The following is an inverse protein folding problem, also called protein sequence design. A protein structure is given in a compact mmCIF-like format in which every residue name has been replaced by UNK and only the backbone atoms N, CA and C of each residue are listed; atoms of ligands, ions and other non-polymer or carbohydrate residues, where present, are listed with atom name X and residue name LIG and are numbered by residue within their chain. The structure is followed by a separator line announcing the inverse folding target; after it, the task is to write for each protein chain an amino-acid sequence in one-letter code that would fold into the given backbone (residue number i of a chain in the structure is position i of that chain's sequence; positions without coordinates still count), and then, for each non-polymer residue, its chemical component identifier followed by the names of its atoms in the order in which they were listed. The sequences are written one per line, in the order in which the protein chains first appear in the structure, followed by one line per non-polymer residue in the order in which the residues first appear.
data_IF_789464470406
#
_entry.id   IF_789464470406
#
_cell.length_a   1.000
_cell.length_b   1.000
_cell.length_c   1.000
_cell.angle_alpha   90.00
_cell.angle_beta   90.00
_cell.angle_gamma   90.00
#
_symmetry.space_group_name_H-M   'P 1'
#
loop_
_entity.id
_entity.type
_entity.pdbx_description
1 polymer ?
#
# COMPACT_ATOMS: atom_id res chain seq x y z
N UNK A 1 37.32 21.90 69.40
CA UNK A 1 39.06 22.24 70.07
C UNK A 1 39.99 21.38 69.59
N UNK A 2 41.40 21.94 68.43
CA UNK A 2 42.24 21.80 68.92
C UNK A 2 43.20 20.53 68.47
N UNK A 3 43.59 20.53 66.99
CA UNK A 3 45.29 21.21 65.95
C UNK A 3 45.79 19.80 66.79
N UNK A 4 46.88 19.67 65.62
CA UNK A 4 47.81 20.11 64.68
C UNK A 4 49.37 18.83 64.83
N UNK A 5 49.73 18.87 63.68
CA UNK A 5 50.65 18.94 63.08
C UNK A 5 50.78 17.72 62.00
N UNK A 6 51.21 18.33 61.26
CA UNK A 6 52.06 19.34 59.82
C UNK A 6 53.59 19.14 59.97
N UNK A 7 54.09 18.28 58.05
CA UNK A 7 55.24 19.02 57.49
C UNK A 7 55.61 18.45 56.70
N UNK A 8 55.36 18.66 55.25
CA UNK A 8 56.13 19.88 54.11
C UNK A 8 57.62 19.42 53.94
N UNK A 9 57.98 19.17 52.48
CA UNK A 9 57.87 20.44 51.32
C UNK A 9 58.49 19.32 50.12
N UNK A 10 57.55 20.12 49.13
CA UNK A 10 57.90 21.12 48.31
C UNK A 10 58.10 20.78 46.59
N UNK A 11 57.26 21.46 45.65
CA UNK A 11 57.93 22.18 44.63
C UNK A 11 56.77 22.38 43.52
N UNK A 12 56.36 23.65 43.15
CA UNK A 12 56.13 24.11 41.85
C UNK A 12 56.94 24.62 40.91
N UNK A 13 56.58 24.23 39.27
CA UNK A 13 56.44 25.06 38.49
C UNK A 13 55.72 23.81 36.97
N UNK A 14 54.89 24.71 36.56
CA UNK A 14 54.47 24.69 34.93
C UNK A 14 54.81 26.72 34.49
N UNK A 15 54.53 26.59 33.33
CA UNK A 15 54.52 26.05 31.64
C UNK A 15 55.70 26.37 30.30
N UNK A 16 55.81 25.65 29.22
CA UNK A 16 56.04 26.69 28.44
C UNK A 16 56.19 26.20 27.25
N UNK A 17 54.80 26.61 25.93
CA UNK A 17 54.67 26.91 25.33
C UNK A 17 55.75 27.10 24.16
N UNK A 18 56.53 26.82 22.92
CA UNK A 18 56.10 26.94 21.65
C UNK A 18 56.98 26.46 20.71
N UNK A 19 57.03 26.43 19.48
CA UNK A 19 55.98 26.81 18.09
C UNK A 19 55.46 26.68 16.98
N UNK A 20 54.72 27.16 16.56
CA UNK A 20 54.30 27.22 15.12
C UNK A 20 54.79 27.15 14.31
N UNK A 21 54.24 26.14 13.34
CA UNK A 21 54.29 26.42 11.85
C UNK A 21 53.64 25.94 10.49
N UNK A 22 52.62 26.41 9.54
CA UNK A 22 52.47 25.98 8.34
C UNK A 22 52.52 27.02 7.70
N UNK A 23 52.76 27.11 6.24
CA UNK A 23 52.15 26.50 4.98
C UNK A 23 53.40 25.77 4.14
N UNK A 24 53.03 25.28 2.73
CA UNK A 24 53.37 25.40 1.75
C UNK A 24 54.55 24.31 1.24
N UNK A 25 54.29 23.69 -0.18
CA UNK A 25 55.17 23.41 -1.30
C UNK A 25 56.26 22.10 -1.02
N UNK A 26 55.25 21.17 -2.33
CA UNK A 26 55.95 20.31 -3.17
C UNK A 26 55.02 19.06 -2.67
N UNK A 27 54.41 18.05 -3.32
CA UNK A 27 54.50 18.14 -4.87
C UNK A 27 53.48 17.76 -5.56
N UNK A 28 52.77 18.15 -6.86
CA UNK A 28 52.31 17.54 -7.92
C UNK A 28 52.40 16.03 -7.90
N UNK A 29 51.04 15.19 -8.79
CA UNK A 29 50.16 15.77 -9.24
C UNK A 29 49.18 14.71 -10.02
N UNK A 30 48.12 14.86 -10.12
CA UNK A 30 47.48 14.42 -11.79
C UNK A 30 46.07 15.10 -11.42
N UNK A 31 45.55 15.84 -12.59
CA UNK A 31 44.94 16.43 -13.07
C UNK A 31 43.81 15.43 -14.14
N UNK A 32 42.89 16.19 -14.22
CA UNK A 32 40.99 15.29 -15.12
C UNK A 32 41.77 15.20 -16.38
N UNK A 33 41.42 13.82 -17.28
CA UNK A 33 40.76 14.73 -18.81
C UNK A 33 39.34 14.44 -18.96
N UNK A 34 39.03 15.39 -19.79
CA UNK A 34 37.85 15.15 -20.74
C UNK A 34 38.09 15.81 -21.73
N UNK A 35 37.95 14.76 -23.08
CA UNK A 35 37.58 15.55 -24.16
C UNK A 35 37.54 14.01 -25.44
N UNK A 36 36.32 13.61 -25.64
CA UNK A 36 35.74 13.34 -26.92
C UNK A 36 36.40 13.91 -28.19
N UNK A 37 36.38 13.70 -29.61
CA UNK A 37 35.71 12.20 -30.03
C UNK A 37 36.63 12.05 -31.33
N UNK A 38 36.45 10.60 -31.94
CA UNK A 38 36.29 10.36 -33.40
C UNK A 38 36.21 9.03 -33.60
N UNK A 39 35.72 8.65 -35.32
CA UNK A 39 34.99 7.85 -35.68
C UNK A 39 35.29 6.90 -36.39
N UNK A 40 35.13 5.22 -36.80
CA UNK A 40 35.09 4.66 -37.87
C UNK A 40 34.44 3.22 -37.20
N UNK A 41 33.21 2.47 -37.49
CA UNK A 41 33.26 2.16 -38.75
C UNK A 41 33.45 0.97 -38.83
N UNK A 42 32.40 -0.09 -38.23
CA UNK A 42 32.00 -1.40 -38.34
C UNK A 42 30.52 -1.94 -38.68
N UNK A 43 30.06 -2.20 -40.09
CA UNK A 43 28.66 -2.04 -40.36
C UNK A 43 28.26 -3.97 -39.78
N UNK A 44 26.89 -4.19 -39.22
CA UNK A 44 26.43 -5.24 -39.50
C UNK A 44 24.66 -5.00 -39.88
N UNK A 45 24.43 -5.99 -40.69
CA UNK A 45 23.18 -6.15 -41.65
C UNK A 45 21.96 -6.11 -40.40
N UNK A 46 21.30 -5.36 -41.07
CA UNK A 46 19.64 -4.82 -40.71
C UNK A 46 18.81 -6.57 -40.74
N UNK A 47 18.09 -6.97 -39.60
CA UNK A 47 17.24 -7.20 -40.32
C UNK A 47 15.96 -7.15 -40.91
N UNK A 48 15.77 -7.75 -42.33
CA UNK A 48 14.05 -6.94 -43.11
C UNK A 48 13.05 -6.96 -41.57
N UNK A 49 12.03 -5.90 -42.28
CA UNK A 49 10.67 -5.28 -41.53
C UNK A 49 9.49 -6.73 -41.30
N UNK A 50 9.54 -6.92 -40.56
CA UNK A 50 8.28 -8.10 -40.75
C UNK A 50 6.83 -7.00 -41.03
N UNK A 51 6.33 -7.61 -41.92
CA UNK A 51 4.66 -6.65 -42.51
C UNK A 51 3.84 -6.42 -41.23
N UNK A 52 3.56 -5.76 -40.90
CA UNK A 52 2.45 -5.20 -39.67
C UNK A 52 1.48 -5.87 -40.64
N UNK A 53 0.71 -6.92 -39.95
CA UNK A 53 -1.36 -6.72 -40.77
C UNK A 53 -2.01 -5.51 -40.22
N UNK A 54 -1.84 -4.79 -40.96
CA UNK A 54 -3.55 -3.95 -41.12
C UNK A 54 -4.70 -4.68 -40.08
N UNK A 55 -5.03 -3.93 -39.00
CA UNK A 55 -6.50 -4.22 -38.65
C UNK A 55 -7.09 -3.60 -39.01
N UNK A 56 -8.34 -4.03 -39.52
CA UNK A 56 -8.86 -3.18 -40.39
C UNK A 56 -9.76 -1.84 -39.24
N UNK A 57 -9.91 -0.74 -39.48
CA UNK A 57 -10.42 0.52 -38.47
C UNK A 57 -11.96 0.05 -38.27
N UNK A 58 -12.76 -0.19 -37.56
CA UNK A 58 -14.55 -0.13 -37.28
C UNK A 58 -14.22 0.94 -37.07
N UNK A 59 -14.94 1.64 -38.02
CA UNK A 59 -15.36 2.58 -37.48
C UNK A 59 -16.47 3.25 -36.47
N UNK A 60 -16.43 3.90 -35.62
CA UNK A 60 -17.50 3.68 -34.80
C UNK A 60 -18.68 4.46 -35.43
N UNK A 61 -19.96 3.58 -35.34
CA UNK A 61 -21.03 4.53 -35.85
C UNK A 61 -21.76 5.31 -34.19
N UNK A 62 -22.02 6.67 -34.83
CA UNK A 62 -23.04 7.46 -33.83
C UNK A 62 -23.94 7.00 -32.94
N UNK A 63 -23.87 6.96 -31.66
CA UNK A 63 -25.27 6.96 -31.24
C UNK A 63 -26.68 6.95 -31.45
N UNK A 64 -27.79 6.51 -32.28
CA UNK A 64 -28.77 6.84 -32.39
C UNK A 64 -29.66 7.06 -30.98
N UNK A 65 -30.27 8.20 -30.35
CA UNK A 65 -31.33 8.16 -29.46
C UNK A 65 -32.10 7.43 -29.46
N UNK A 66 -32.29 6.32 -28.51
CA UNK A 66 -33.44 5.38 -28.59
C UNK A 66 -34.86 5.89 -28.39
N UNK A 67 -35.84 5.47 -29.59
CA UNK A 67 -37.17 6.34 -28.95
C UNK A 67 -37.76 5.50 -28.30
N UNK A 68 -38.88 5.47 -27.81
CA UNK A 68 -39.41 4.85 -27.29
C UNK A 68 -40.56 3.74 -27.70
N UNK A 69 -41.44 2.90 -26.62
CA UNK A 69 -41.87 1.47 -27.22
C UNK A 69 -43.31 1.82 -28.05
N UNK A 70 -43.67 2.42 -29.51
CA UNK A 70 -44.93 2.14 -29.32
C UNK A 70 -45.57 0.96 -29.39
N UNK A 71 -46.73 0.73 -29.28
CA UNK A 71 -47.99 -0.62 -29.37
C UNK A 71 -47.96 -0.78 -30.47
N UNK A 72 -48.24 -2.07 -31.15
CA UNK A 72 -48.19 -3.25 -32.31
C UNK A 72 -49.66 -3.31 -32.79
N UNK A 73 -49.47 -1.97 -34.25
CA UNK A 73 -50.87 -2.18 -35.03
C UNK A 73 -50.98 -3.86 -35.61
N UNK A 74 -52.46 -3.87 -35.43
CA UNK A 74 -53.05 -4.91 -35.89
C UNK A 74 -52.75 -5.18 -37.45
N UNK A 75 -52.31 -6.21 -38.42
CA UNK A 75 -52.93 -6.17 -40.00
C UNK A 75 -53.14 -7.76 -39.91
N UNK A 76 -53.99 -7.72 -40.42
CA UNK A 76 -54.97 -9.15 -40.97
C UNK A 76 -54.05 -9.32 -42.53
N UNK A 77 -53.54 -10.72 -42.60
CA UNK A 77 -53.89 -11.51 -43.94
C UNK A 77 -53.62 -13.23 -43.41
N UNK A 78 -54.75 -13.22 -44.43
CA UNK A 78 -54.98 -15.00 -44.47
C UNK A 78 -54.09 -15.17 -45.40
N UNK A 79 -53.77 -16.80 -45.88
CA UNK A 79 -52.70 -17.40 -46.70
C UNK A 79 -52.19 -18.76 -46.17
N UNK A 80 -52.74 -19.94 -46.47
CA UNK A 80 -52.75 -21.04 -46.48
C UNK A 80 -50.88 -21.53 -46.80
N UNK A 81 -49.86 -22.81 -46.06
CA UNK A 81 -49.27 -23.16 -46.65
C UNK A 81 -48.50 -24.32 -45.96
N UNK A 82 -48.86 -25.50 -45.87
CA UNK A 82 -48.11 -26.30 -45.22
C UNK A 82 -46.53 -27.26 -45.68
N UNK A 83 -46.23 -25.94 -44.46
CA UNK A 83 -44.81 -27.11 -44.47
C UNK A 83 -44.00 -27.25 -42.73
N UNK A 84 -43.93 -27.84 -42.46
CA UNK A 84 -43.10 -28.02 -41.29
C UNK A 84 -42.63 -26.93 -40.10
N UNK A 85 -43.15 -26.29 -39.59
CA UNK A 85 -42.56 -25.75 -38.01
C UNK A 85 -41.53 -25.14 -38.05
N UNK A 86 -41.58 -23.76 -37.38
CA UNK A 86 -40.61 -22.81 -37.09
C UNK A 86 -39.73 -21.86 -38.29
N UNK A 87 -40.56 -21.48 -39.58
CA UNK A 87 -40.15 -20.50 -40.45
C UNK A 87 -41.41 -19.32 -40.03
N UNK A 88 -40.80 -18.22 -39.32
CA UNK A 88 -41.38 -17.44 -39.37
C UNK A 88 -42.44 -16.81 -37.65
N UNK A 89 -41.60 -17.35 -36.71
CA UNK A 89 -41.87 -16.65 -35.45
C UNK A 89 -40.80 -15.61 -34.98
N UNK A 90 -41.17 -14.49 -34.96
CA UNK A 90 -40.01 -13.39 -34.79
C UNK A 90 -39.25 -13.84 -33.90
N UNK A 91 -38.54 -14.51 -33.89
CA UNK A 91 -36.59 -15.00 -33.41
C UNK A 91 -36.57 -13.25 -32.96
N UNK A 92 -36.61 -12.82 -31.59
CA UNK A 92 -35.67 -11.92 -31.14
C UNK A 92 -34.34 -11.93 -30.98
N UNK A 93 -33.75 -11.64 -31.39
CA UNK A 93 -32.28 -11.70 -30.80
C UNK A 93 -31.69 -11.40 -29.47
N UNK A 94 -32.33 -11.71 -28.21
CA UNK A 94 -32.50 -11.66 -27.02
C UNK A 94 -30.65 -11.83 -26.50
N UNK A 95 -30.23 -10.19 -26.28
CA UNK A 95 -28.46 -10.60 -25.59
C UNK A 95 -28.79 -11.64 -24.33
N UNK A 96 -27.92 -12.90 -23.84
CA UNK A 96 -28.40 -13.31 -22.55
C UNK A 96 -28.38 -12.30 -21.48
N UNK A 97 -29.20 -12.69 -20.78
CA UNK A 97 -29.96 -12.04 -19.54
C UNK A 97 -28.54 -11.73 -18.79
N UNK A 98 -27.50 -10.43 -18.66
CA UNK A 98 -27.04 -9.87 -18.23
C UNK A 98 -27.61 -10.08 -16.75
N UNK A 99 -27.20 -10.40 -15.31
CA UNK A 99 -27.58 -10.26 -13.90
C UNK A 99 -26.91 -8.72 -13.61
N UNK A 100 -27.53 -7.81 -13.68
CA UNK A 100 -27.03 -6.03 -13.41
C UNK A 100 -27.20 -6.36 -11.90
N UNK A 101 -25.58 -6.65 -11.94
CA UNK A 101 -25.75 -6.13 -10.19
C UNK A 101 -25.40 -4.73 -9.52
N UNK A 102 -25.64 -3.77 -8.83
CA UNK A 102 -25.63 -2.86 -8.43
C UNK A 102 -24.38 -2.11 -7.84
N UNK A 103 -23.46 -3.14 -7.90
CA UNK A 103 -21.94 -2.89 -7.31
C UNK A 103 -21.50 -2.51 -8.27
N UNK A 104 -20.99 -0.87 -8.10
CA UNK A 104 -19.89 -0.48 -8.72
C UNK A 104 -18.12 -0.11 -8.15
N UNK A 105 -17.86 -0.18 -8.96
CA UNK A 105 -16.10 0.02 -8.47
C UNK A 105 -15.89 1.74 -7.47
N UNK A 106 -16.89 2.18 -7.87
CA UNK A 106 -17.23 3.89 -7.01
C UNK A 106 -17.58 3.10 -5.49
N UNK A 107 -18.90 2.33 -6.18
CA UNK A 107 -19.74 2.05 -4.57
C UNK A 107 -18.49 1.65 -3.15
N UNK A 108 -17.79 0.30 -4.19
CA UNK A 108 -16.41 -0.54 -3.18
C UNK A 108 -15.31 0.55 -2.90
N UNK A 109 -14.83 1.38 -2.88
CA UNK A 109 -14.06 2.36 -2.81
C UNK A 109 -15.04 3.31 -1.62
N UNK A 110 -16.08 3.73 -2.07
CA UNK A 110 -16.78 4.36 -1.18
C UNK A 110 -16.94 3.91 0.16
N UNK A 111 -17.20 2.68 0.11
CA UNK A 111 -17.44 1.47 1.45
C UNK A 111 -15.92 1.58 2.10
N UNK A 112 -14.77 1.07 1.58
CA UNK A 112 -13.45 1.86 1.92
C UNK A 112 -12.92 3.26 2.61
N UNK A 113 -13.10 4.18 2.11
CA UNK A 113 -13.40 4.96 2.49
C UNK A 113 -14.00 5.50 3.79
N UNK A 114 -15.62 4.92 3.97
CA UNK A 114 -16.19 5.19 5.29
C UNK A 114 -15.86 4.14 6.18
N UNK A 115 -15.19 2.82 5.89
CA UNK A 115 -15.14 1.92 6.53
C UNK A 115 -13.54 3.08 7.43
N UNK A 116 -12.94 3.90 6.76
CA UNK A 116 -11.63 4.18 7.26
C UNK A 116 -12.19 5.72 8.28
N UNK A 117 -13.14 6.30 7.89
CA UNK A 117 -13.83 7.09 8.28
C UNK A 117 -13.83 7.59 9.81
N UNK A 118 -14.03 6.49 10.55
CA UNK A 118 -13.90 6.60 11.96
C UNK A 118 -12.29 6.55 12.92
N UNK A 119 -11.75 5.99 12.44
CA UNK A 119 -10.36 5.60 12.44
C UNK A 119 -10.04 7.36 12.20
N UNK A 120 -10.04 7.83 11.12
CA UNK A 120 -9.28 9.57 10.50
C UNK A 120 -9.91 10.51 11.75
N UNK A 121 -11.18 10.30 11.85
CA UNK A 121 -11.96 10.93 13.16
C UNK A 121 -11.31 11.15 14.27
N UNK A 122 -11.17 10.03 14.75
CA UNK A 122 -11.01 9.66 16.28
C UNK A 122 -9.09 10.00 16.06
N UNK A 123 -8.33 9.63 15.54
CA UNK A 123 -7.00 9.81 15.45
C UNK A 123 -6.39 11.35 15.25
N UNK A 124 -7.44 12.33 14.65
CA UNK A 124 -7.42 13.51 13.84
C UNK A 124 -8.32 14.55 15.12
N UNK A 125 -9.32 13.81 15.90
CA UNK A 125 -10.04 15.01 16.70
C UNK A 125 -9.12 14.91 18.14
N UNK A 126 -8.48 13.95 18.34
CA UNK A 126 -7.91 13.04 19.53
C UNK A 126 -6.53 13.37 20.10
N UNK A 127 -5.64 12.83 18.89
CA UNK A 127 -4.11 12.90 19.30
C UNK A 127 -3.09 13.26 18.48
N UNK A 128 -3.82 13.83 17.02
CA UNK A 128 -2.91 14.46 16.21
C UNK A 128 -3.51 15.97 15.88
N UNK A 129 -4.53 16.35 15.72
CA UNK A 129 -4.72 17.80 16.01
C UNK A 129 -5.27 17.53 14.58
N UNK A 130 -5.78 19.31 13.74
CA UNK A 130 -5.92 19.35 12.53
C UNK A 130 -5.39 18.94 11.85
N UNK A 131 -3.96 18.81 11.97
CA UNK A 131 -3.38 18.58 11.06
C UNK A 131 -2.83 16.85 10.10
N UNK A 132 -3.45 16.38 10.74
CA UNK A 132 -3.76 14.76 10.39
C UNK A 132 -4.77 14.72 9.27
N UNK A 133 -5.67 15.74 9.54
CA UNK A 133 -6.81 15.98 8.53
C UNK A 133 -6.17 16.40 7.18
N UNK A 134 -5.37 17.53 7.45
CA UNK A 134 -4.29 18.17 6.12
C UNK A 134 -3.79 16.89 5.51
N UNK A 135 -3.02 16.26 5.94
CA UNK A 135 -1.81 15.84 5.39
C UNK A 135 -3.22 14.50 4.72
N UNK A 136 -4.30 14.63 5.15
CA UNK A 136 -4.99 13.00 4.60
C UNK A 136 -5.98 14.07 3.56
N UNK A 137 -5.83 15.30 3.38
CA UNK A 137 -6.76 15.61 2.35
C UNK A 137 -5.44 16.21 1.32
N UNK A 138 -4.63 16.65 1.41
CA UNK A 138 -3.51 16.97 0.74
C UNK A 138 -3.21 15.69 -0.02
N UNK A 139 -3.27 14.66 0.30
CA UNK A 139 -2.35 13.16 -0.25
C UNK A 139 -3.98 12.54 -1.06
N UNK A 140 -5.26 12.66 -0.41
CA UNK A 140 -6.28 12.51 -1.46
C UNK A 140 -6.27 13.58 -2.67
N UNK A 141 -6.50 14.65 -2.46
CA UNK A 141 -6.15 15.76 -3.80
C UNK A 141 -5.04 15.71 -4.26
N UNK A 142 -4.00 15.05 -3.78
CA UNK A 142 -2.85 15.31 -4.82
C UNK A 142 -2.98 13.70 -5.49
N UNK A 143 -3.05 12.85 -5.38
CA UNK A 143 -3.71 11.55 -6.01
C UNK A 143 -4.50 11.86 -7.13
N UNK A 144 -5.48 12.22 -6.49
CA UNK A 144 -7.13 12.68 -7.23
C UNK A 144 -6.58 13.76 -8.70
N UNK A 145 -5.56 14.65 -8.52
CA UNK A 145 -4.99 15.67 -9.14
C UNK A 145 -4.21 14.98 -10.14
N UNK A 146 -3.36 14.00 -9.65
CA UNK A 146 -2.02 13.11 -10.12
C UNK A 146 -2.78 12.94 -11.29
N UNK A 147 -3.82 11.86 -10.94
CA UNK A 147 -5.00 11.00 -11.83
C UNK A 147 -5.45 12.01 -12.86
N UNK A 148 -6.15 13.03 -12.68
CA UNK A 148 -6.74 14.03 -13.58
C UNK A 148 -5.52 14.17 -14.82
N UNK A 149 -4.18 14.53 -14.23
CA UNK A 149 -3.22 15.17 -15.34
C UNK A 149 -2.81 14.57 -15.88
N UNK A 150 -2.26 12.76 -15.41
CA UNK A 150 -2.00 11.85 -15.91
C UNK A 150 -3.13 11.64 -17.62
N UNK A 151 -4.29 11.15 -16.96
CA UNK A 151 -5.25 10.97 -17.90
C UNK A 151 -5.42 12.06 -18.82
N UNK A 152 -5.31 13.59 -18.37
CA UNK A 152 -5.50 14.64 -19.45
C UNK A 152 -3.99 14.81 -20.23
N UNK A 153 -3.09 14.32 -19.82
CA UNK A 153 -1.75 14.52 -20.78
C UNK A 153 -1.90 13.13 -21.88
N UNK A 154 -2.32 11.74 -21.32
CA UNK A 154 -2.00 11.04 -22.23
C UNK A 154 -3.72 10.44 -22.67
N UNK A 155 -4.53 11.70 -23.02
CA UNK A 155 -5.79 12.01 -23.66
C UNK A 155 -6.73 10.71 -23.28
N UNK A 156 -6.55 9.92 -22.19
CA UNK A 156 -7.58 8.88 -22.16
C UNK A 156 -8.79 9.43 -21.24
N UNK A 157 -9.65 8.84 -21.07
CA UNK A 157 -11.25 8.93 -20.36
C UNK A 157 -10.58 9.42 -18.71
N UNK A 158 -11.51 10.33 -18.05
CA UNK A 158 -11.08 10.58 -16.71
C UNK A 158 -11.72 9.42 -16.21
N UNK A 159 -10.67 8.98 -14.87
CA UNK A 159 -11.17 8.00 -14.04
C UNK A 159 -11.42 8.35 -12.67
N UNK A 160 -11.01 9.68 -12.37
CA UNK A 160 -11.15 9.89 -11.11
C UNK A 160 -12.90 9.99 -10.16
N UNK A 161 -13.33 9.61 -11.32
CA UNK A 161 -14.93 9.34 -10.67
C UNK A 161 -14.81 8.03 -9.93
N UNK A 162 -14.04 7.27 -10.25
CA UNK A 162 -14.30 5.89 -9.51
C UNK A 162 -13.38 5.94 -7.86
N UNK A 163 -13.05 6.92 -7.42
CA UNK A 163 -12.61 7.65 -5.94
C UNK A 163 -11.33 6.47 -5.93
N UNK A 164 -10.55 5.90 -6.45
CA UNK A 164 -9.72 4.88 -5.94
C UNK A 164 -8.38 5.76 -5.87
N UNK A 165 -8.09 6.74 -6.88
CA UNK A 165 -7.00 7.48 -6.63
C UNK A 165 -7.49 8.34 -5.30
N UNK A 166 -8.21 8.95 -4.69
CA UNK A 166 -8.43 9.33 -3.32
C UNK A 166 -8.45 8.09 -2.14
N UNK A 167 -8.85 6.94 -2.74
CA UNK A 167 -8.17 5.65 -1.62
C UNK A 167 -6.95 5.85 -1.29
N UNK A 168 -6.26 5.72 -2.40
CA UNK A 168 -4.41 5.59 -2.70
C UNK A 168 -3.89 6.64 -1.52
N UNK A 169 -4.54 7.97 -1.84
CA UNK A 169 -4.08 8.65 -1.17
C UNK A 169 -4.20 8.60 0.46
N UNK A 170 -5.73 8.42 1.03
CA UNK A 170 -5.82 7.93 1.97
C UNK A 170 -5.57 7.25 2.77
N UNK A 171 -5.33 5.95 2.00
CA UNK A 171 -4.03 4.73 2.82
C UNK A 171 -2.58 5.50 3.02
N UNK A 172 -2.24 5.90 1.91
CA UNK A 172 -0.78 6.29 1.91
C UNK A 172 -0.58 7.33 3.10
N UNK A 173 -1.71 8.23 3.67
CA UNK A 173 -1.37 9.21 4.39
C UNK A 173 -1.54 8.69 5.40
N UNK A 174 -2.50 7.46 5.96
CA UNK A 174 -2.63 6.34 7.38
C UNK A 174 -1.21 5.53 7.66
N UNK A 175 -0.58 5.63 6.67
CA UNK A 175 0.80 4.91 6.82
C UNK A 175 2.03 6.18 7.13
N UNK A 176 2.03 7.34 6.99
CA UNK A 176 2.62 8.39 7.22
C UNK A 176 2.93 8.86 8.43
N UNK A 177 3.47 9.75 9.00
CA UNK A 177 3.50 10.26 10.43
C UNK A 177 2.30 11.75 10.19
N UNK A 178 1.84 11.97 11.26
CA UNK A 178 1.32 13.48 11.20
C UNK A 178 1.72 14.38 10.87
N UNK A 179 2.84 14.93 10.90
CA UNK A 179 3.75 15.68 10.94
C UNK A 179 4.68 15.88 9.59
N UNK A 180 4.17 14.92 9.09
CA UNK A 180 5.27 14.74 7.45
C UNK A 180 4.80 16.04 6.93
N UNK A 181 5.77 16.95 6.14
CA UNK A 181 5.95 17.58 5.16
C UNK A 181 5.04 17.34 3.92
N UNK A 182 4.25 18.63 3.38
CA UNK A 182 2.93 18.19 2.33
C UNK A 182 4.24 18.19 1.29
N UNK A 183 5.21 18.29 1.16
CA UNK A 183 5.95 18.09 -0.25
C UNK A 183 6.13 16.32 -0.31
N UNK A 184 6.35 16.03 0.54
CA UNK A 184 6.98 14.69 0.40
C UNK A 184 5.74 14.08 0.38
N UNK A 185 4.80 13.76 0.73
CA UNK A 185 3.32 13.50 0.28
C UNK A 185 2.95 13.14 -0.73
N UNK A 186 2.79 14.47 -1.46
CA UNK A 186 2.73 14.96 -2.82
C UNK A 186 3.66 14.05 -3.48
N UNK A 187 5.16 13.45 -3.36
CA UNK A 187 6.36 13.08 -4.27
C UNK A 187 5.74 11.31 -4.07
N UNK A 188 5.25 10.94 -2.37
CA UNK A 188 4.70 9.52 -2.74
C UNK A 188 3.59 9.52 -3.81
N UNK A 189 2.34 10.69 -3.61
CA UNK A 189 1.34 10.71 -4.21
C UNK A 189 1.35 10.34 -5.52
N UNK A 190 2.51 11.08 -6.09
CA UNK A 190 3.23 11.38 -7.48
C UNK A 190 4.16 9.65 -7.67
N UNK A 191 4.29 9.12 -6.99
CA UNK A 191 4.97 7.78 -7.14
C UNK A 191 4.23 6.51 -7.56
N UNK A 192 2.73 6.54 -5.98
CA UNK A 192 1.84 5.62 -6.14
C UNK A 192 1.05 5.59 -7.77
N UNK A 193 0.37 6.86 -7.43
CA UNK A 193 -0.65 7.34 -8.92
C UNK A 193 0.15 7.01 -10.09
N UNK A 194 0.99 7.80 -10.74
CA UNK A 194 1.91 7.65 -11.93
C UNK A 194 2.82 6.47 -12.36
N UNK A 195 3.47 6.64 -11.03
CA UNK A 195 4.42 4.82 -12.04
C UNK A 195 3.84 3.84 -11.40
N UNK A 196 3.18 3.24 -10.25
CA UNK A 196 3.05 2.32 -10.08
C UNK A 196 1.17 1.88 -10.80
N UNK A 197 0.46 3.02 -10.50
CA UNK A 197 -1.19 2.91 -11.24
C UNK A 197 -1.24 2.98 -12.44
N UNK A 198 -0.83 3.94 -13.02
CA UNK A 198 -1.36 5.29 -14.25
C UNK A 198 -0.20 3.90 -15.55
N UNK A 199 1.09 4.45 -15.37
CA UNK A 199 1.53 3.64 -16.03
C UNK A 199 1.10 2.39 -16.86
N UNK A 200 0.81 1.48 -16.08
CA UNK A 200 0.23 0.25 -16.43
C UNK A 200 -1.32 0.02 -16.63
N UNK A 201 -1.65 1.44 -16.62
CA UNK A 201 -2.96 1.44 -17.85
C UNK A 201 -4.06 1.45 -16.48
N UNK A 202 -3.90 2.02 -15.12
CA UNK A 202 -5.17 2.36 -14.13
C UNK A 202 -5.50 1.26 -13.56
N UNK A 203 -6.32 1.45 -13.11
CA UNK A 203 -7.22 0.31 -12.38
C UNK A 203 -6.81 -0.93 -12.79
N UNK A 204 -6.72 -1.83 -11.77
CA UNK A 204 -7.35 -3.60 -12.57
C UNK A 204 -5.44 -3.77 -13.33
N UNK A 205 -4.62 -2.86 -13.68
CA UNK A 205 -3.32 -3.39 -14.30
C UNK A 205 -2.47 -3.42 -13.40
N UNK A 206 -2.42 -2.24 -11.92
CA UNK A 206 -1.40 -2.20 -11.52
C UNK A 206 -1.47 -3.69 -11.00
N UNK A 207 0.08 -3.90 -10.49
CA UNK A 207 0.70 -4.88 -10.14
C UNK A 207 1.02 -5.35 -8.82
N UNK A 208 1.27 -4.01 -8.38
CA UNK A 208 1.43 -3.57 -6.42
C UNK A 208 0.36 -2.79 -6.30
N UNK A 209 0.50 -2.97 -4.63
CA UNK A 209 -0.50 -1.70 -3.90
C UNK A 209 0.46 -0.48 -4.00
N UNK A 210 -0.36 0.35 -4.95
CA UNK A 210 0.17 1.73 -5.17
C UNK A 210 0.15 2.70 -3.65
N UNK A 211 -0.67 2.88 -2.63
CA UNK A 211 -0.09 3.50 -1.59
C UNK A 211 0.77 2.60 -0.98
N UNK A 212 0.79 1.93 -0.77
CA UNK A 212 2.04 0.78 -0.12
C UNK A 212 4.00 1.34 -0.88
N UNK A 213 3.38 1.12 -2.25
CA UNK A 213 4.19 1.46 -3.35
C UNK A 213 4.76 3.25 -2.92
N UNK A 214 4.19 3.74 -2.70
CA UNK A 214 3.86 5.11 -2.75
C UNK A 214 5.26 5.26 -1.09
N UNK A 215 4.92 4.64 -0.06
CA UNK A 215 5.22 4.71 1.31
C UNK A 215 6.70 4.03 0.73
N UNK A 216 6.85 2.88 0.30
CA UNK A 216 8.04 1.97 0.14
C UNK A 216 9.19 3.23 -0.83
N UNK A 217 8.83 4.06 -1.85
CA UNK A 217 9.01 5.13 -1.84
C UNK A 217 9.58 6.47 -1.25
N UNK A 218 8.94 6.65 0.04
CA UNK A 218 8.83 7.93 0.91
C UNK A 218 10.25 6.96 1.92
N UNK A 219 10.67 6.19 2.09
CA UNK A 219 11.50 5.45 2.70
C UNK A 219 13.18 6.06 2.08
N UNK A 220 13.13 6.63 0.95
CA UNK A 220 14.31 6.79 0.44
C UNK A 220 14.87 8.61 0.77
N UNK A 221 13.49 8.72 2.02
CA UNK A 221 13.95 10.47 2.42
C UNK A 221 13.62 9.71 4.14
N UNK A 222 14.78 8.97 4.47
CA UNK A 222 14.18 8.43 6.09
C UNK A 222 14.26 9.12 7.16
N UNK A 223 14.83 10.18 6.78
CA UNK A 223 14.84 11.22 7.94
C UNK A 223 13.02 11.87 8.45
N UNK A 224 12.69 11.98 7.05
CA UNK A 224 11.13 12.75 7.26
C UNK A 224 10.14 11.02 7.74
N UNK A 225 10.46 10.04 7.09
CA UNK A 225 9.96 8.65 7.38
C UNK A 225 9.86 8.02 9.12
N UNK A 226 10.81 8.70 10.03
CA UNK A 226 11.27 8.04 10.96
C UNK A 226 10.46 8.98 12.23
N UNK A 227 10.43 10.32 11.68
CA UNK A 227 10.15 11.36 12.59
C UNK A 227 8.54 10.88 12.93
N UNK A 228 8.27 10.32 14.16
CA UNK A 228 7.14 10.19 14.77
C UNK A 228 6.82 11.00 15.87
N UNK A 229 5.57 11.66 16.13
CA UNK A 229 5.48 12.70 17.17
C UNK A 229 4.86 12.33 18.20
N UNK A 230 4.97 12.78 19.52
CA UNK A 230 4.34 11.86 20.24
C UNK A 230 2.96 12.68 20.39
N UNK A 231 2.53 11.54 21.37
CA UNK A 231 0.88 12.35 21.44
C UNK A 231 0.76 13.06 22.17
N UNK A 232 -0.28 14.01 21.31
CA UNK A 232 -0.93 15.17 21.80
C UNK A 232 -1.70 15.34 23.00
N UNK A 233 -1.78 15.50 24.35
CA UNK A 233 -2.74 15.60 25.17
C UNK A 233 -3.69 16.64 25.01
N UNK A 234 -4.75 17.53 24.89
CA UNK A 234 -5.57 18.22 24.90
C UNK A 234 -4.93 19.14 25.76
N UNK A 235 -4.22 19.31 27.16
CA UNK A 235 -3.97 20.55 27.70
C UNK A 235 -2.76 20.84 27.30
N UNK A 236 -2.19 20.91 26.05
CA UNK A 236 -0.79 21.40 25.58
C UNK A 236 -1.13 21.05 23.78
N UNK A 237 -1.40 22.66 23.60
CA UNK A 237 -0.67 23.45 22.37
C UNK A 237 1.04 23.37 22.76
N UNK A 238 1.27 22.76 23.03
CA UNK A 238 3.20 22.86 23.03
C UNK A 238 3.36 22.72 22.11
N UNK A 239 4.54 23.69 21.29
CA UNK A 239 4.80 24.03 19.53
C UNK A 239 6.33 22.88 19.54
N UNK A 240 6.53 22.34 20.60
CA UNK A 240 7.54 21.38 20.08
C UNK A 240 7.01 20.00 19.99
N UNK A 241 7.42 19.23 19.12
CA UNK A 241 6.98 17.97 18.28
C UNK A 241 8.09 16.87 18.85
N UNK A 242 8.56 16.47 19.82
CA UNK A 242 8.94 15.99 20.85
C UNK A 242 8.59 14.49 19.98
N UNK A 243 10.03 14.06 19.41
CA UNK A 243 9.81 12.55 18.41
C UNK A 243 9.95 11.22 20.03
N UNK A 244 9.22 10.52 19.62
CA UNK A 244 8.97 9.02 21.01
C UNK A 244 8.91 8.09 20.06
N UNK A 245 9.34 7.36 20.75
CA UNK A 245 9.85 5.75 20.46
C UNK A 245 8.27 5.07 20.47
N UNK A 246 8.10 4.76 18.98
CA UNK A 246 6.93 3.65 18.72
C UNK A 246 6.77 2.67 19.20
N UNK A 247 5.74 1.84 19.99
CA UNK A 247 5.69 0.56 20.53
C UNK A 247 6.64 -0.45 19.08
N UNK A 248 6.33 -0.37 18.14
CA UNK A 248 7.25 -0.78 17.60
C UNK A 248 8.54 -0.73 17.50
N UNK A 249 9.14 0.20 17.58
CA UNK A 249 10.94 0.27 17.90
C UNK A 249 11.52 0.02 18.93
N UNK A 250 10.87 -0.38 20.13
CA UNK A 250 10.68 -1.04 21.20
C UNK A 250 10.53 -2.77 21.35
N UNK A 251 9.71 -2.90 20.17
CA UNK A 251 9.68 -4.76 19.69
C UNK A 251 10.21 -4.49 18.99
N UNK A 252 11.08 -4.48 18.50
CA UNK A 252 12.38 -4.44 17.19
C UNK A 252 13.53 -4.50 17.61
N UNK A 253 13.48 -3.81 19.11
CA UNK A 253 14.83 -3.99 20.09
C UNK A 253 14.59 -5.11 20.95
N UNK A 254 13.87 -6.00 21.15
CA UNK A 254 13.29 -7.07 21.51
C UNK A 254 12.79 -6.72 23.12
N UNK A 255 12.09 -5.71 23.08
CA UNK A 255 11.64 -5.18 24.86
C UNK A 255 10.17 -5.08 24.47
N UNK A 256 9.32 -5.23 25.40
CA UNK A 256 8.20 -4.98 25.45
C UNK A 256 7.66 -3.44 25.68
N UNK A 257 6.56 -3.07 24.69
CA UNK A 257 6.79 -1.42 24.94
C UNK A 257 6.07 -0.86 26.44
N UNK A 258 6.51 0.10 26.76
CA UNK A 258 6.27 0.96 28.02
C UNK A 258 4.21 1.20 27.97
N UNK A 259 4.25 1.24 27.07
CA UNK A 259 2.59 1.31 26.94
C UNK A 259 1.87 -0.14 27.05
N UNK A 260 0.32 0.19 27.79
CA UNK A 260 -0.37 -1.27 28.07
C UNK A 260 -1.11 -1.54 26.70
N UNK A 261 -1.38 -2.53 27.06
CA UNK A 261 -1.98 -3.60 26.07
C UNK A 261 -3.66 -2.52 25.63
N UNK A 262 -4.47 -2.11 26.85
CA UNK A 262 -5.54 -1.58 26.72
C UNK A 262 -5.05 -0.26 25.64
N UNK A 263 -3.90 0.38 25.98
CA UNK A 263 -3.33 1.62 25.40
C UNK A 263 -3.19 1.71 24.33
N UNK A 264 -2.40 0.29 23.57
CA UNK A 264 -2.67 0.18 22.29
C UNK A 264 -4.07 -0.36 21.57
N UNK A 265 -5.04 -1.23 22.68
CA UNK A 265 -6.50 -1.11 21.35
C UNK A 265 -7.01 -0.09 21.13
N UNK A 266 -7.02 0.81 21.80
CA UNK A 266 -7.81 2.04 22.16
C UNK A 266 -6.95 3.07 21.48
N UNK A 267 -5.70 3.27 21.62
CA UNK A 267 -5.08 4.09 20.58
C UNK A 267 -4.22 5.28 20.88
N UNK A 268 -3.94 5.24 22.26
CA UNK A 268 -2.93 5.98 23.16
C UNK A 268 -1.67 6.02 22.86
N UNK A 269 -1.13 5.95 21.86
CA UNK A 269 0.31 5.58 21.58
C UNK A 269 1.12 6.28 20.31
N UNK A 270 2.10 6.28 20.05
CA UNK A 270 2.90 7.20 19.03
C UNK A 270 3.03 6.23 18.21
N UNK A 271 2.86 7.03 16.62
CA UNK A 271 2.79 6.09 15.37
C UNK A 271 2.23 6.75 14.08
N UNK A 272 2.23 5.95 13.24
CA UNK A 272 1.32 6.54 11.71
C UNK A 272 -0.23 6.90 12.25
N UNK A 273 -0.95 7.40 11.45
CA UNK A 273 -2.23 7.68 11.61
C UNK A 273 -3.17 6.34 11.78
N UNK A 274 -2.76 5.19 10.66
CA UNK A 274 -3.35 4.11 10.71
C UNK A 274 -2.70 3.27 11.87
N UNK A 275 -2.29 3.13 12.63
CA UNK A 275 -1.32 2.88 14.01
C UNK A 275 -1.83 3.27 15.26
N UNK A 276 -2.68 4.54 15.23
CA UNK A 276 -3.22 5.04 16.50
C UNK A 276 -4.26 3.53 16.98
N UNK A 277 -5.63 3.90 16.83
CA UNK A 277 -6.94 2.53 16.88
C UNK A 277 -6.68 1.06 16.51
N UNK A 278 -6.24 0.60 17.25
CA UNK A 278 -6.92 -0.94 16.65
C UNK A 278 -7.87 -1.05 16.40
N UNK A 279 -9.07 -1.16 17.52
CA UNK A 279 -10.11 -1.39 17.87
C UNK A 279 -11.36 -0.37 16.41
N UNK A 280 -11.03 0.65 16.17
CA UNK A 280 -11.12 1.41 14.86
C UNK A 280 -11.02 1.23 13.42
N UNK A 281 -9.96 0.43 13.21
CA UNK A 281 -9.72 -0.41 12.25
C UNK A 281 -10.22 -1.91 12.37
N UNK A 282 -10.40 -2.50 12.94
CA UNK A 282 -11.11 -3.94 13.37
C UNK A 282 -12.37 -3.31 13.25
N UNK A 283 -13.36 -2.45 13.39
CA UNK A 283 -14.25 -2.28 13.49
C UNK A 283 -14.64 -1.75 11.96
N UNK A 284 -13.96 -1.13 11.30
CA UNK A 284 -13.66 -0.66 9.55
C UNK A 284 -13.62 -1.98 8.83
N UNK A 285 -12.78 -2.75 9.55
CA UNK A 285 -12.41 -4.11 8.57
C UNK A 285 -13.77 -4.98 8.90
N UNK A 286 -14.27 -5.50 10.03
CA UNK A 286 -15.72 -5.97 10.18
C UNK A 286 -16.81 -5.86 9.31
N UNK A 287 -16.87 -4.20 8.96
CA UNK A 287 -17.87 -2.99 8.37
C UNK A 287 -17.61 -3.80 6.93
N UNK A 288 -16.86 -4.07 6.65
CA UNK A 288 -16.04 -4.56 5.03
C UNK A 288 -16.37 -5.87 4.80
N UNK A 289 -16.28 -6.55 5.77
CA UNK A 289 -16.70 -7.83 5.66
C UNK A 289 -18.21 -8.05 5.46
N UNK A 290 -18.94 -7.43 6.63
CA UNK A 290 -20.52 -7.44 6.32
C UNK A 290 -21.06 -6.62 4.90
N UNK A 291 -20.40 -5.75 4.60
CA UNK A 291 -20.57 -5.40 2.98
C UNK A 291 -20.19 -6.45 2.03
N UNK A 292 -19.22 -7.27 2.65
CA UNK A 292 -18.82 -8.43 1.38
C UNK A 292 -17.95 -7.74 0.48
N UNK A 293 -17.48 -6.36 0.84
CA UNK A 293 -16.66 -5.85 0.11
C UNK A 293 -15.48 -6.78 -0.08
N UNK A 294 -14.80 -7.42 0.98
CA UNK A 294 -13.49 -8.06 1.14
C UNK A 294 -13.70 -9.49 1.46
N UNK A 295 -12.87 -10.74 1.62
CA UNK A 295 -13.49 -11.97 2.09
C UNK A 295 -12.16 -12.06 2.87
N UNK A 296 -13.20 -12.98 4.22
CA UNK A 296 -12.26 -13.17 5.40
C UNK A 296 -10.86 -13.96 5.73
N UNK A 297 -10.58 -14.76 4.08
CA UNK A 297 -9.54 -15.42 3.86
C UNK A 297 -7.93 -14.90 3.65
N UNK A 298 -7.78 -13.64 3.37
CA UNK A 298 -6.70 -13.00 3.28
C UNK A 298 -6.50 -12.28 4.18
N UNK A 299 -7.18 -11.97 5.11
CA UNK A 299 -6.93 -11.31 6.96
C UNK A 299 -6.63 -11.95 7.88
N UNK A 300 -7.51 -13.83 7.96
CA UNK A 300 -7.13 -14.32 8.57
C UNK A 300 -6.27 -15.33 8.44
N UNK A 301 -5.66 -15.63 7.13
CA UNK A 301 -4.21 -16.21 7.34
C UNK A 301 -3.16 -15.45 7.44
N UNK A 302 -3.22 -14.02 6.77
CA UNK A 302 -2.33 -13.24 7.47
C UNK A 302 -1.87 -13.04 8.98
N UNK A 303 -2.99 -12.41 9.77
CA UNK A 303 -3.25 -12.53 11.21
C UNK A 303 -2.95 -13.79 12.00
N UNK A 304 -3.46 -14.74 11.64
CA UNK A 304 -3.36 -16.39 12.34
C UNK A 304 -1.63 -16.52 11.84
N UNK A 305 -0.77 -16.04 10.31
CA UNK A 305 0.02 -16.40 10.42
C UNK A 305 1.00 -15.03 11.36
N UNK A 306 1.41 -14.43 11.14
CA UNK A 306 2.04 -13.10 12.49
C UNK A 306 1.66 -14.01 13.88
N UNK A 307 0.61 -14.37 14.38
CA UNK A 307 0.45 -14.90 15.59
C UNK A 307 0.81 -16.46 15.90
N UNK A 308 0.70 -17.01 15.09
CA UNK A 308 1.29 -18.40 15.41
C UNK A 308 2.90 -17.84 15.08
N UNK A 309 3.89 -17.22 14.49
CA UNK A 309 4.72 -17.51 14.44
C UNK A 309 5.54 -16.30 15.75
N UNK A 310 4.81 -15.26 15.59
CA UNK A 310 5.33 -14.66 17.02
C UNK A 310 4.66 -15.16 18.54
N UNK A 311 4.38 -16.17 18.51
CA UNK A 311 4.40 -16.89 19.62
C UNK A 311 5.29 -18.07 19.50
N UNK A 312 5.31 -18.64 18.59
CA UNK A 312 6.45 -19.64 18.57
C UNK A 312 7.37 -18.95 19.09
N UNK A 313 8.40 -17.83 18.47
CA UNK A 313 9.51 -17.08 18.33
C UNK A 313 9.06 -15.44 19.22
N UNK A 314 9.12 -15.63 20.52
CA UNK A 314 9.22 -14.46 21.58
C UNK A 314 10.77 -14.08 21.35
N UNK A 315 10.48 -12.71 21.36
CA UNK A 315 12.24 -12.32 21.73
C UNK A 315 12.41 -11.46 23.18
N UNK A 316 13.57 -11.37 23.19
CA UNK A 316 13.80 -10.99 24.76
C UNK A 316 13.33 -11.87 26.33
N UNK A 317 13.07 -13.06 25.78
CA UNK A 317 12.79 -13.74 27.36
C UNK A 317 11.37 -13.34 27.76
N UNK A 318 10.50 -12.75 26.24
CA UNK A 318 9.37 -11.89 27.23
C UNK A 318 8.30 -13.17 27.27
N UNK A 319 7.17 -12.68 28.07
CA UNK A 319 5.74 -13.56 27.36
C UNK A 319 5.74 -13.66 26.25
N UNK A 320 5.46 -14.68 25.87
CA UNK A 320 4.61 -15.56 24.12
C UNK A 320 3.28 -14.50 24.20
N UNK A 321 2.42 -14.63 24.99
CA UNK A 321 1.11 -13.96 24.92
C UNK A 321 1.12 -12.47 24.47
N UNK A 322 2.13 -11.76 25.46
CA UNK A 322 2.33 -10.49 25.25
C UNK A 322 3.24 -10.02 24.39
N UNK A 323 3.88 -10.36 23.83
CA UNK A 323 4.92 -10.35 22.47
C UNK A 323 4.06 -10.50 21.30
N UNK A 324 2.86 -11.85 21.22
CA UNK A 324 2.23 -11.88 20.33
C UNK A 324 1.35 -10.89 19.98
N UNK A 325 0.25 -10.44 21.25
CA UNK A 325 -0.76 -9.78 21.38
C UNK A 325 -0.01 -8.06 20.66
N UNK A 326 0.99 -7.46 21.52
CA UNK A 326 1.66 -6.11 20.74
C UNK A 326 2.21 -6.06 19.17
N UNK A 327 2.86 -7.96 18.75
CA UNK A 327 3.03 -7.64 17.47
C UNK A 327 1.41 -7.42 16.41
N UNK A 328 0.58 -7.93 16.99
CA UNK A 328 -0.61 -8.18 16.31
C UNK A 328 -1.08 -6.43 16.02
N UNK A 329 -1.19 -5.71 17.12
CA UNK A 329 -1.63 -4.83 17.47
C UNK A 329 -0.97 -3.29 16.65
N UNK A 330 0.33 -3.87 16.76
CA UNK A 330 1.39 -2.93 16.46
C UNK A 330 1.54 -2.60 15.06
N UNK A 331 2.27 -1.63 14.72
CA UNK A 331 3.02 -1.74 13.04
C UNK A 331 1.84 -1.56 11.99
N UNK A 332 0.58 -1.37 11.64
CA UNK A 332 -0.05 -0.88 10.62
C UNK A 332 -0.41 -2.53 10.16
N UNK A 333 -0.10 -3.19 11.23
CA UNK A 333 -0.49 -4.77 10.39
C UNK A 333 -2.41 -5.19 10.09
N UNK A 334 -2.98 -4.30 10.77
CA UNK A 334 -4.08 -4.03 11.16
C UNK A 334 -4.80 -3.72 9.77
N UNK A 335 -4.49 -2.47 9.43
CA UNK A 335 -4.59 -1.73 8.86
C UNK A 335 -4.03 -2.53 7.27
N UNK A 336 -3.06 -2.87 7.08
CA UNK A 336 -2.53 -4.00 6.06
C UNK A 336 -3.63 -5.02 5.67
N UNK A 337 -3.32 -5.43 6.71
CA UNK A 337 -4.37 -6.91 6.43
C UNK A 337 -6.00 -6.85 5.91
N UNK A 338 -6.50 -5.48 6.53
CA UNK A 338 -7.98 -5.22 6.23
C UNK A 338 -8.33 -4.55 4.95
N UNK A 339 -7.36 -3.79 4.64
CA UNK A 339 -7.73 -2.81 3.49
C UNK A 339 -6.45 -2.37 1.86
N UNK A 340 -5.06 -3.09 2.84
CA UNK A 340 -4.19 -2.78 1.44
C UNK A 340 -4.00 -4.52 0.86
N UNK A 341 -3.52 -5.69 1.71
CA UNK A 341 -3.74 -6.82 1.30
C UNK A 341 -4.89 -7.68 1.05
N UNK A 342 -5.68 -6.71 1.19
CA UNK A 342 -7.20 -7.10 0.28
C UNK A 342 -7.32 -6.20 -1.14
N UNK A 343 -6.66 -5.60 -1.85
CA UNK A 343 -6.53 -4.92 -2.92
C UNK A 343 -7.05 -6.21 -4.06
N UNK A 344 -8.15 -5.90 -4.71
CA UNK A 344 -8.64 -6.78 -5.66
C UNK A 344 -7.83 -6.93 -6.90
N UNK A 345 -6.98 -5.87 -7.15
CA UNK A 345 -6.31 -5.69 -8.28
C UNK A 345 -4.82 -6.68 -8.26
N UNK A 346 -4.38 -6.56 -6.78
CA UNK A 346 -2.86 -7.03 -6.74
C UNK A 346 -3.09 -8.34 -6.12
N UNK A 347 -4.47 -9.18 -5.30
CA UNK A 347 -4.45 -9.97 -4.87
C UNK A 347 -4.70 -11.48 -5.87
N UNK A 348 -4.42 -12.22 -5.32
CA UNK A 348 -4.89 -13.79 -6.01
C UNK A 348 -6.51 -13.82 -5.99
N UNK A 349 -6.72 -14.44 -7.02
CA UNK A 349 -7.98 -14.92 -7.07
C UNK A 349 -8.60 -15.95 -6.56
N UNK A 350 -7.78 -17.33 -6.21
CA UNK A 350 -8.28 -18.71 -5.89
C UNK A 350 -8.00 -18.70 -4.79
N UNK A 351 -8.83 -19.87 -4.14
CA UNK A 351 -9.17 -19.90 -2.86
C UNK A 351 -7.61 -20.06 -2.03
N UNK A 352 -6.96 -21.15 -2.32
CA UNK A 352 -5.86 -21.39 -2.38
C UNK A 352 -4.64 -20.54 -1.90
N UNK A 353 -4.99 -19.95 -3.67
CA UNK A 353 -3.76 -18.81 -3.77
C UNK A 353 -3.94 -17.43 -2.76
N UNK A 354 -5.03 -17.42 -2.26
CA UNK A 354 -5.76 -16.20 -1.32
C UNK A 354 -4.97 -16.93 0.27
N UNK A 355 -4.65 -17.78 0.36
CA UNK A 355 -4.52 -18.29 1.72
C UNK A 355 -3.01 -18.40 1.76
N UNK A 356 -2.22 -19.17 0.69
CA UNK A 356 -0.40 -18.90 0.14
C UNK A 356 -0.12 -17.65 0.38
N UNK A 357 -1.28 -16.46 -0.07
CA UNK A 357 -0.49 -15.60 -0.49
C UNK A 357 -0.73 -14.60 1.24
N UNK A 358 -1.83 -14.69 1.83
CA UNK A 358 -1.69 -14.20 3.29
C UNK A 358 -0.70 -14.77 4.33
N UNK A 359 -0.50 -16.23 3.86
CA UNK A 359 0.86 -16.62 5.15
C UNK A 359 1.84 -16.45 4.38
N UNK A 360 2.15 -16.12 3.52
CA UNK A 360 3.25 -15.23 3.28
C UNK A 360 3.54 -14.29 3.46
N UNK A 361 2.16 -13.11 3.53
CA UNK A 361 2.56 -11.77 3.91
C UNK A 361 2.85 -11.84 5.65
N UNK A 362 1.90 -12.88 6.18
CA UNK A 362 2.66 -12.78 7.93
C UNK A 362 3.86 -13.55 7.80
N UNK A 363 4.57 -14.27 7.27
CA UNK A 363 5.73 -15.13 7.51
C UNK A 363 6.90 -14.01 7.41
N UNK A 364 7.02 -13.29 6.15
CA UNK A 364 7.60 -12.17 5.60
C UNK A 364 7.51 -10.73 6.69
N UNK A 365 6.08 -10.90 7.14
CA UNK A 365 6.08 -9.56 8.06
C UNK A 365 6.97 -9.40 9.62
N UNK A 366 6.32 -11.25 9.91
CA UNK A 366 7.32 -11.29 11.26
C UNK A 366 8.79 -11.36 10.78
N UNK A 367 9.54 -11.94 9.71
CA UNK A 367 10.64 -11.89 9.10
C UNK A 367 11.59 -10.38 9.33
N UNK A 368 10.44 -10.05 8.71
CA UNK A 368 11.40 -8.09 8.46
C UNK A 368 11.28 -7.48 10.08
N UNK A 369 10.29 -7.81 10.92
CA UNK A 369 9.85 -6.92 12.29
C UNK A 369 11.75 -7.55 12.72
N UNK A 370 11.53 -8.69 12.59
CA UNK A 370 12.69 -9.47 13.56
C UNK A 370 14.14 -9.13 13.48
N UNK A 371 14.56 -9.18 11.65
CA UNK A 371 15.83 -9.18 10.92
C UNK A 371 15.79 -7.99 10.26
N UNK A 372 14.99 -7.65 9.98
CA UNK A 372 15.01 -6.11 8.80
C UNK A 372 15.35 -4.85 9.42
N UNK A 373 15.75 -3.98 8.78
CA UNK A 373 16.40 -2.68 9.71
C UNK A 373 15.78 -1.16 9.73
N UNK A 374 14.05 -2.00 9.26
CA UNK A 374 13.07 -0.94 9.62
C UNK A 374 12.13 -1.81 10.90
N UNK A 375 11.59 -0.91 12.41
CA UNK A 375 10.65 -1.59 12.86
C UNK A 375 9.36 -1.90 12.38
N UNK A 376 9.15 -1.10 11.43
CA UNK A 376 7.99 -1.72 10.17
C UNK A 376 8.24 -2.63 9.02
N UNK A 377 7.84 -3.67 9.14
CA UNK A 377 8.40 -4.81 8.05
C UNK A 377 6.89 -5.11 7.10
N UNK A 378 5.79 -4.67 7.72
CA UNK A 378 4.41 -4.92 6.99
C UNK A 378 4.35 -4.49 5.62
N UNK A 379 4.35 -3.40 5.21
CA UNK A 379 4.00 -3.00 3.95
C UNK A 379 5.26 -3.63 3.02
N UNK A 380 6.46 -3.77 3.17
CA UNK A 380 7.39 -4.71 2.17
C UNK A 380 6.64 -5.58 2.23
N UNK A 381 6.73 -6.48 3.57
CA UNK A 381 6.13 -7.85 3.23
C UNK A 381 4.86 -7.83 2.21
N UNK A 382 3.58 -7.16 2.26
CA UNK A 382 2.69 -7.30 1.39
C UNK A 382 3.22 -6.89 -0.47
N UNK A 383 3.92 -5.80 -0.37
CA UNK A 383 4.46 -5.67 -2.00
C UNK A 383 5.23 -6.87 -2.34
N UNK A 384 6.42 -7.38 -1.25
CA UNK A 384 6.72 -8.78 -2.21
C UNK A 384 5.64 -9.63 -2.33
N UNK A 385 4.61 -10.41 -1.71
CA UNK A 385 3.71 -10.86 -1.97
C UNK A 385 2.61 -10.45 -3.22
N UNK A 386 2.57 -9.43 -3.36
CA UNK A 386 1.91 -8.34 -4.57
C UNK A 386 2.71 -9.26 -6.02
N UNK A 387 4.33 -9.14 -5.91
CA UNK A 387 4.81 -9.57 -7.27
C UNK A 387 4.55 -11.18 -7.33
N UNK A 388 4.34 -12.08 -6.36
CA UNK A 388 4.18 -13.58 -5.92
C UNK A 388 2.56 -13.66 -6.25
N UNK A 389 1.86 -12.91 -6.46
CA UNK A 389 0.32 -13.52 -7.11
C UNK A 389 0.15 -13.82 -7.99
N UNK A 390 1.05 -13.57 -8.98
CA UNK A 390 0.61 -14.32 -10.16
C UNK A 390 1.15 -15.74 -10.42
N UNK A 391 2.53 -16.11 -9.80
CA UNK A 391 3.08 -16.91 -9.46
C UNK A 391 2.05 -18.27 -8.66
N UNK A 392 1.21 -17.61 -7.71
CA UNK A 392 0.92 -18.28 -6.70
C UNK A 392 -0.08 -18.55 -7.50
N UNK A 393 -1.08 -17.98 -8.22
CA UNK A 393 -2.24 -18.62 -8.47
C UNK A 393 -2.13 -19.41 -9.99
N UNK A 394 -0.73 -19.20 -10.35
CA UNK A 394 -0.49 -19.94 -11.83
C UNK A 394 -0.44 -21.58 -11.06
N UNK A 395 0.42 -21.53 -10.26
CA UNK A 395 0.65 -23.05 -9.09
C UNK A 395 -0.91 -23.71 -8.57
N UNK A 396 -1.35 -22.59 -8.52
CA UNK A 396 -2.10 -23.33 -7.83
C UNK A 396 -3.77 -23.73 -8.47
N UNK A 397 -3.97 -23.08 -10.04
CA UNK A 397 -5.14 -23.65 -10.96
C UNK A 397 -3.87 -24.84 -11.40
N UNK A 398 -3.32 -24.71 -12.02
CA UNK A 398 -2.22 -25.96 -11.77
C UNK A 398 -2.34 -27.56 -11.28
N UNK A 399 -2.37 -26.91 -10.06
CA UNK A 399 -2.53 -28.33 -8.49
C UNK A 399 -3.98 -28.48 -8.77
N UNK A 400 -4.83 -27.37 -9.19
CA UNK A 400 -6.33 -27.93 -9.21
C UNK A 400 -6.57 -28.30 -10.70
N UNK A 401 -6.15 -28.37 -11.30
CA UNK A 401 -6.25 -29.43 -13.21
C UNK A 401 -5.46 -30.70 -12.41
N UNK A 402 -4.33 -30.34 -12.14
CA UNK A 402 -4.00 -32.07 -11.94
C UNK A 402 -4.59 -33.22 -10.95
N UNK A 403 -5.21 -32.53 -9.93
CA UNK A 403 -6.10 -32.81 -8.88
C UNK A 403 -8.15 -33.11 -9.85
N UNK A 404 -8.10 -32.69 -10.56
CA UNK A 404 -9.58 -32.93 -11.35
C UNK A 404 -9.07 -34.36 -12.37
N UNK A 405 -8.11 -34.01 -13.01
CA UNK A 405 -7.30 -35.27 -13.80
C UNK A 405 -6.80 -37.13 -13.04
N UNK A 406 -6.92 -36.52 -11.67
CA UNK A 406 -6.69 -37.66 -10.67
C UNK A 406 -7.90 -38.34 -10.63
N UNK A 407 -8.73 -37.64 -10.38
CA UNK A 407 -10.27 -37.49 -9.66
C UNK A 407 -11.09 -38.56 -10.67
N UNK A 408 -10.92 -38.02 -12.13
CA UNK A 408 -11.57 -38.64 -13.42
C UNK A 408 -10.86 -39.95 -13.84
N UNK A 409 -9.57 -39.80 -13.73
CA UNK A 409 -8.82 -41.44 -13.53
C UNK A 409 -9.03 -42.49 -12.46
N UNK A 410 -9.89 -41.83 -11.73
CA UNK A 410 -10.16 -43.04 -10.62
C UNK A 410 -11.44 -43.56 -10.73
N UNK A 411 -12.15 -42.26 -11.10
CA UNK A 411 -13.96 -42.99 -11.45
C UNK A 411 -13.75 -43.59 -12.82
#
# INVERSE_FOLDING_TARGET
MKKKRKNRAGGQQRPRQTPQASPDAALQAQAPETAAPDAASASQPEPAPARRAEVPEVKAEPARPQAAPQPPKTEQRTGQSSAGGLRGLPLTLASAPHLITRDTTRTLMLDVLIALMPALLFSGCYFFGPRAFLVTLVSAAGCAAFEALFCLITRRRQTVGDLSAVVTGVLLAFTLPADVPYWAVLLGDFFAIVVVKQLFGGLGKNFLNPALAGRAFLFSFPAVMSAFPAVRSWDGFAIDAQSAATPMASLHAGSLPSVSLLEMFTGVRSGALGEVSAALLLLGGLYLLARRVIRLRIPLSFLGTVAALSWCFPQGGNSALDWTLYSLMGGGLLLAAFFMATDFTTSPVTFWGQVVYGVGCGALTVFLRTFGSYPEGVGFAVLVMNLLSWPIDRAALALRSAWRQRKEARA
#
